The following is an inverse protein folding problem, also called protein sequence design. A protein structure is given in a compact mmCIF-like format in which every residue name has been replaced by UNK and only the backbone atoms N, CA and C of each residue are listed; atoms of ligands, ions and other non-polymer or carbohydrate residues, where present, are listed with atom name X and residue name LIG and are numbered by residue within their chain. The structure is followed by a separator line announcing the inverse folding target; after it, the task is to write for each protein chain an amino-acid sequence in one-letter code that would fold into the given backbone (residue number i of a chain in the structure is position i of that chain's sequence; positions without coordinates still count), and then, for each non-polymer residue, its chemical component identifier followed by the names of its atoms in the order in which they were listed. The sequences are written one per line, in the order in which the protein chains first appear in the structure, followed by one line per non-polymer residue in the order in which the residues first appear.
data_IF_703050862203
#
_entry.id   IF_703050862203
#
_cell.length_a   1.000
_cell.length_b   1.000
_cell.length_c   1.000
_cell.angle_alpha   90.00
_cell.angle_beta   90.00
_cell.angle_gamma   90.00
#
_symmetry.space_group_name_H-M   'P 1'
#
loop_
_entity.id
_entity.type
_entity.pdbx_description
1 polymer ?
#
# COMPACT_ATOMS: atom_id res chain seq x y z
N UNK A 1 4.84 -6.81 16.62
CA UNK A 1 3.57 -6.26 15.89
C UNK A 1 3.02 -7.62 15.19
N UNK A 2 2.14 -8.02 15.41
CA UNK A 2 1.66 -9.64 15.10
C UNK A 2 1.26 -9.15 13.21
N UNK A 3 0.95 -10.15 12.91
CA UNK A 3 0.71 -10.17 11.00
C UNK A 3 -0.32 -9.56 10.85
N UNK A 4 -1.53 -9.54 11.39
CA UNK A 4 -2.78 -8.80 11.64
C UNK A 4 -2.48 -7.34 12.05
N UNK A 5 -1.78 -6.47 12.81
CA UNK A 5 -1.84 -5.50 12.45
C UNK A 5 -0.76 -4.58 11.82
N UNK A 6 -0.12 -5.33 11.00
CA UNK A 6 0.40 -5.17 9.85
C UNK A 6 -0.61 -4.80 8.69
N UNK A 7 -1.23 -5.97 8.78
CA UNK A 7 -1.96 -6.08 7.60
C UNK A 7 -3.54 -4.64 7.88
N UNK A 8 -3.92 -4.60 9.14
CA UNK A 8 -4.85 -3.55 9.08
C UNK A 8 -3.98 -2.29 9.37
N UNK A 9 -2.53 -2.21 9.31
CA UNK A 9 -2.16 -1.03 9.35
C UNK A 9 -2.06 -0.37 7.81
N UNK A 10 -1.67 -1.83 6.53
CA UNK A 10 -1.52 -0.90 5.52
C UNK A 10 -2.59 -1.21 4.72
N UNK A 11 -4.02 -1.93 4.75
CA UNK A 11 -4.90 -1.89 4.99
C UNK A 11 -5.33 0.10 5.41
N UNK A 12 -5.81 0.02 6.35
CA UNK A 12 -6.13 1.69 6.59
C UNK A 12 -5.29 2.83 5.64
N UNK A 13 -3.80 2.40 5.79
CA UNK A 13 -2.65 3.33 4.98
C UNK A 13 -3.08 3.31 3.08
N UNK A 14 -3.93 2.14 2.96
CA UNK A 14 -3.93 2.39 1.42
C UNK A 14 -5.64 3.23 1.46
N UNK A 15 -6.17 2.72 2.40
CA UNK A 15 -7.81 3.33 2.32
C UNK A 15 -7.55 5.07 2.31
N UNK A 16 -6.70 4.99 3.50
CA UNK A 16 -6.84 6.65 3.59
C UNK A 16 -6.14 7.53 2.19
N UNK A 17 -5.31 6.93 1.75
CA UNK A 17 -4.06 7.72 0.95
C UNK A 17 -5.27 6.90 -0.73
N UNK A 18 -6.25 5.96 -0.97
CA UNK A 18 -7.30 5.82 -1.75
C UNK A 18 -7.87 7.37 -2.36
N UNK A 19 -8.00 7.49 -3.35
CA UNK A 19 -8.71 8.29 -4.53
C UNK A 19 -9.96 7.83 -4.92
N UNK A 20 -10.81 8.63 -5.28
CA UNK A 20 -12.06 7.86 -6.11
C UNK A 20 -11.94 6.64 -6.92
N UNK A 21 -10.83 6.08 -7.39
CA UNK A 21 -10.88 5.40 -8.21
C UNK A 21 -10.41 4.02 -7.27
N UNK A 22 -10.41 4.35 -6.13
CA UNK A 22 -9.71 3.36 -4.98
C UNK A 22 -8.04 2.62 -5.10
N UNK A 23 -7.46 3.26 -6.04
CA UNK A 23 -5.91 3.00 -6.50
C UNK A 23 -5.20 4.32 -5.18
N UNK A 24 -4.55 3.97 -4.39
CA UNK A 24 -3.55 5.23 -4.10
C UNK A 24 -2.25 4.74 -4.29
N UNK A 25 -1.32 5.97 -4.17
CA UNK A 25 -0.14 6.11 -4.76
C UNK A 25 0.94 5.10 -3.41
N UNK A 26 1.96 4.07 -3.77
CA UNK A 26 2.52 3.53 -3.15
C UNK A 26 3.45 4.53 -2.37
N UNK A 27 4.02 5.46 -3.21
CA UNK A 27 4.55 6.82 -1.93
C UNK A 27 3.67 7.37 -1.20
N UNK A 28 2.77 7.51 -1.15
CA UNK A 28 2.03 8.51 -0.23
C UNK A 28 1.60 7.15 0.75
N UNK A 29 1.25 6.11 0.35
CA UNK A 29 0.87 4.69 2.14
C UNK A 29 2.37 4.47 2.18
N UNK A 30 3.35 4.80 1.82
CA UNK A 30 4.77 4.75 2.33
C UNK A 30 5.07 5.70 3.17
N UNK A 31 4.63 6.83 2.94
CA UNK A 31 5.00 7.81 3.69
C UNK A 31 3.92 8.15 4.93
N UNK A 32 2.73 7.36 4.82
CA UNK A 32 1.56 7.47 5.68
C UNK A 32 2.03 6.27 6.73
N UNK A 33 2.52 4.86 6.24
CA UNK A 33 2.75 3.62 6.91
C UNK A 33 4.24 4.46 7.91
N UNK A 34 4.93 4.82 7.70
CA UNK A 34 6.32 5.69 8.21
C UNK A 34 5.67 6.81 9.31
N UNK A 35 4.80 7.46 9.11
CA UNK A 35 4.00 7.99 9.83
C UNK A 35 3.45 8.12 11.00
N UNK A 36 3.06 6.81 10.85
CA UNK A 36 2.44 5.34 11.96
C UNK A 36 3.08 4.49 12.82
N UNK A 37 4.98 4.70 12.51
CA UNK A 37 5.96 3.95 13.06
C UNK A 37 5.76 2.64 12.81
N UNK A 38 4.72 2.26 11.43
CA UNK A 38 5.37 0.89 10.68
C UNK A 38 6.77 0.88 10.03
N UNK A 39 7.41 -0.17 10.73
CA UNK A 39 8.79 -0.17 10.25
C UNK A 39 8.76 -1.52 9.44
N UNK A 40 9.04 -0.98 8.03
CA UNK A 40 9.47 -1.95 7.04
C UNK A 40 10.62 -1.54 6.12
N UNK A 41 11.44 -2.53 6.05
CA UNK A 41 12.65 -2.65 5.25
C UNK A 41 12.73 -2.04 3.83
N UNK A 42 11.71 -3.04 2.57
CA UNK A 42 11.71 -2.24 1.61
C UNK A 42 10.10 -2.60 1.60
N UNK A 43 9.60 -1.51 0.98
CA UNK A 43 8.33 -1.07 0.60
C UNK A 43 7.28 -1.57 -0.03
N UNK A 44 8.12 -1.85 -1.93
CA UNK A 44 7.97 -3.12 -2.56
C UNK A 44 7.91 -4.34 -2.27
N UNK A 45 8.74 -4.40 -1.16
CA UNK A 45 8.81 -6.35 -0.80
C UNK A 45 8.05 -6.49 0.21
N UNK A 46 7.89 -5.20 1.23
CA UNK A 46 6.30 -5.43 2.16
C UNK A 46 4.59 -5.79 1.67
N UNK A 47 4.50 -4.80 1.03
CA UNK A 47 3.29 -4.83 -0.08
C UNK A 47 3.26 -6.21 -0.91
N UNK A 48 4.24 -6.53 -1.62
CA UNK A 48 4.28 -8.02 -2.24
C UNK A 48 3.98 -8.99 -1.11
N UNK A 49 4.33 -9.10 0.12
CA UNK A 49 4.32 -10.30 1.13
C UNK A 49 2.50 -10.07 1.26
N UNK A 50 1.91 -9.22 1.64
CA UNK A 50 0.44 -9.03 1.52
C UNK A 50 0.13 -9.03 0.12
N UNK A 51 0.13 -9.62 -1.07
CA UNK A 51 -0.79 -9.72 -1.93
C UNK A 51 -2.16 -10.31 -2.27
N UNK A 52 -2.25 -11.37 -0.93
CA UNK A 52 -3.61 -10.88 -0.54
C UNK A 52 -4.30 -10.63 -0.38
N UNK A 53 -3.97 -9.63 -0.02
CA UNK A 53 -4.89 -8.23 0.53
C UNK A 53 -4.66 -6.95 -0.15
N UNK A 54 -3.58 -6.67 -0.71
CA UNK A 54 -3.63 -5.63 -1.82
C UNK A 54 -2.89 -5.91 -3.09
N UNK A 55 -4.01 -5.25 -3.86
CA UNK A 55 -3.14 -5.12 -5.42
C UNK A 55 -2.40 -3.86 -5.69
N UNK A 56 -1.05 -4.43 -6.31
CA UNK A 56 -0.45 -3.63 -6.73
C UNK A 56 0.09 -3.26 -8.47
N UNK A 57 0.23 -2.01 -9.06
CA UNK A 57 0.32 -1.91 -10.32
C UNK A 57 1.33 -0.85 -10.26
N UNK A 58 2.09 -0.83 -12.05
CA UNK A 58 3.05 -0.19 -12.05
C UNK A 58 2.51 0.55 -13.13
N UNK A 59 2.35 1.99 -12.72
CA UNK A 59 2.13 2.86 -14.10
C UNK A 59 3.92 3.41 -15.10
N UNK A 60 3.57 2.48 -16.32
CA UNK A 60 5.51 2.86 -17.22
C UNK A 60 5.03 4.29 -17.45
N UNK A 61 3.78 4.57 -17.95
CA UNK A 61 3.14 5.58 -18.79
C UNK A 61 3.81 7.30 -18.48
N UNK A 62 3.79 6.84 -17.43
CA UNK A 62 4.58 8.73 -16.12
C UNK A 62 5.56 8.19 -16.22
N UNK A 63 6.28 9.75 -16.54
CA UNK A 63 7.74 9.62 -15.61
C UNK A 63 7.72 10.40 -14.31
N UNK A 64 8.57 10.15 -13.17
CA UNK A 64 9.02 8.58 -13.63
C UNK A 64 8.14 7.87 -13.26
N UNK A 65 7.96 6.19 -13.39
CA UNK A 65 7.03 5.51 -13.03
C UNK A 65 6.58 5.38 -11.48
N UNK A 66 5.26 5.42 -11.72
CA UNK A 66 4.37 5.11 -10.65
C UNK A 66 3.98 4.06 -9.76
N UNK A 67 3.84 3.50 -8.84
CA UNK A 67 3.35 2.76 -8.52
C UNK A 67 2.23 2.99 -7.58
N UNK A 68 1.20 2.26 -7.78
CA UNK A 68 -0.27 2.07 -7.19
C UNK A 68 -0.90 1.25 -6.69
N UNK A 69 -1.36 1.11 -5.03
CA UNK A 69 -2.07 -0.16 -4.47
C UNK A 69 -3.30 0.13 -4.33
N UNK A 70 -3.83 -1.09 -4.39
CA UNK A 70 -5.32 -0.88 -3.71
C UNK A 70 -5.91 -2.25 -2.61
N UNK A 71 -6.58 -1.67 -1.90
CA UNK A 71 -7.45 -3.04 -1.04
C UNK A 71 -8.59 -3.91 -1.70
N UNK A 72 -7.67 -5.27 -1.94
CA UNK A 72 -8.51 -6.27 -2.04
C UNK A 72 -9.90 -6.58 -1.60
N UNK A 73 -11.25 -6.62 -1.71
CA UNK A 73 -12.13 -6.53 -1.05
C UNK A 73 -12.44 -7.55 -0.27
N UNK A 74 -12.48 -7.38 1.10
CA UNK A 74 -12.80 -8.98 1.86
C UNK A 74 -14.15 -9.55 0.67
N UNK A 75 -14.10 -10.50 0.28
CA UNK A 75 -15.38 -11.41 0.32
C UNK A 75 -15.73 -12.20 1.10
#
# INVERSE_FOLDING_TARGET
MEKKDMENALINAVTNCSREDGWSNLAEVGAYLRKHNVRYGKLSKFVASYAHIVETRIDNEIQPPVAYARVLGRE
#
